data_IF_911329830183
#
_entry.id   IF_911329830183
#
_cell.length_a   1.000
_cell.length_b   1.000
_cell.length_c   1.000
_cell.angle_alpha   90.00
_cell.angle_beta   90.00
_cell.angle_gamma   90.00
#
_symmetry.space_group_name_H-M   'P 1'
#
loop_
_entity.id
_entity.type
_entity.pdbx_description
1 polymer ?
#
# COMPACT_ATOMS: atom_id res chain seq x y z
N UNK A 1 -1.84 8.37 0.02
CA UNK A 1 -0.62 8.67 -1.09
C UNK A 1 -0.72 10.09 -0.68
N UNK A 2 0.50 10.76 -1.40
CA UNK A 2 0.41 12.19 -0.97
C UNK A 2 1.65 12.61 -1.84
N UNK A 3 1.39 13.66 -2.36
CA UNK A 3 2.13 14.30 -3.57
C UNK A 3 3.82 15.15 -2.24
N UNK A 4 4.69 15.62 -2.47
CA UNK A 4 5.52 15.95 -2.26
C UNK A 4 5.39 17.36 -1.04
N UNK A 5 4.45 18.30 -1.82
CA UNK A 5 3.62 19.29 -0.96
C UNK A 5 2.87 19.17 -0.43
N UNK A 6 2.59 17.62 0.38
CA UNK A 6 1.83 17.06 1.35
C UNK A 6 0.21 17.03 0.88
N UNK A 7 0.13 17.24 -0.57
CA UNK A 7 -1.61 17.45 -0.65
C UNK A 7 -1.96 16.06 -0.70
N UNK A 8 -3.14 15.86 0.06
CA UNK A 8 -3.77 14.49 -0.28
C UNK A 8 -3.69 13.89 -1.95
N UNK A 9 -3.76 12.79 -2.61
CA UNK A 9 -3.55 12.18 -4.01
C UNK A 9 -5.18 10.81 -4.27
N UNK A 10 -4.61 9.90 -2.95
CA UNK A 10 -5.36 8.69 -3.41
C UNK A 10 -5.36 8.06 -1.74
N UNK A 11 -6.16 7.26 -1.42
CA UNK A 11 -6.31 6.22 -0.69
C UNK A 11 -6.31 4.88 -1.65
N UNK A 12 -4.94 3.78 -0.76
CA UNK A 12 -4.93 2.53 -1.18
C UNK A 12 -5.84 1.28 -0.20
N UNK A 13 -6.68 1.07 -0.86
CA UNK A 13 -7.90 0.24 0.44
C UNK A 13 -7.50 -1.24 0.25
N UNK A 14 -7.94 -1.85 1.75
CA UNK A 14 -7.54 -3.15 1.66
C UNK A 14 -9.26 -3.88 2.17
N UNK A 15 -10.13 -3.38 1.08
CA UNK A 15 -11.15 -3.70 1.93
C UNK A 15 -11.71 -5.02 1.16
N UNK A 16 -11.01 -5.15 -0.35
CA UNK A 16 -11.08 -6.38 -1.21
C UNK A 16 -10.04 -7.94 -0.52
N UNK A 17 -9.22 -7.19 0.17
CA UNK A 17 -8.40 -8.02 0.45
C UNK A 17 -7.33 -7.62 1.83
N UNK A 18 -8.36 -8.04 2.79
CA UNK A 18 -8.05 -7.42 4.47
C UNK A 18 -6.85 -7.80 4.88
N UNK A 19 -6.24 -6.73 5.39
CA UNK A 19 -5.05 -7.13 6.17
C UNK A 19 -5.00 -7.68 7.36
N UNK A 20 -4.11 -8.26 8.10
CA UNK A 20 -4.60 -9.01 9.32
C UNK A 20 -4.09 -9.05 10.48
N UNK A 21 -2.25 -8.63 10.55
CA UNK A 21 -1.64 -8.09 10.78
C UNK A 21 -0.52 -7.39 10.46
N UNK A 22 -0.96 -6.34 9.79
CA UNK A 22 0.40 -5.62 8.52
C UNK A 22 1.33 -5.02 9.71
N UNK A 23 3.08 -5.76 9.31
CA UNK A 23 4.31 -4.80 10.18
C UNK A 23 4.59 -3.68 9.77
N UNK A 24 5.08 -3.56 8.13
CA UNK A 24 5.99 -3.28 6.89
C UNK A 24 5.62 -2.89 5.54
N UNK A 25 6.06 -1.60 5.30
CA UNK A 25 5.41 -1.09 4.10
C UNK A 25 6.46 -0.79 3.15
N UNK A 26 6.82 -1.02 1.94
CA UNK A 26 7.64 -0.65 1.12
C UNK A 26 6.92 0.06 -0.45
N UNK A 27 7.26 1.56 -1.14
CA UNK A 27 6.78 1.70 -2.01
C UNK A 27 7.83 1.85 -3.24
N UNK A 28 7.35 1.26 -4.39
CA UNK A 28 7.81 1.11 -5.60
C UNK A 28 8.06 2.17 -7.02
N UNK A 29 9.01 2.71 -7.58
CA UNK A 29 8.68 3.69 -8.51
C UNK A 29 7.83 3.39 -9.53
N UNK A 30 7.50 1.95 -9.70
CA UNK A 30 6.52 1.84 -10.86
C UNK A 30 4.89 2.10 -10.16
N UNK A 31 4.83 2.49 -8.43
CA UNK A 31 3.44 2.71 -8.53
C UNK A 31 2.88 1.59 -7.73
N UNK A 32 3.94 0.52 -7.23
CA UNK A 32 3.28 -0.41 -6.25
C UNK A 32 3.48 -0.03 -4.90
N UNK A 33 3.06 -0.51 -3.77
CA UNK A 33 2.76 -0.43 -2.62
C UNK A 33 2.97 -1.99 -2.41
N UNK A 34 3.77 -2.75 -1.22
CA UNK A 34 3.84 -3.85 -0.93
C UNK A 34 3.80 -4.17 0.32
N UNK A 35 2.99 -4.63 1.46
CA UNK A 35 2.84 -5.20 2.76
C UNK A 35 3.29 -6.13 3.08
N UNK A 36 4.31 -6.86 4.14
CA UNK A 36 4.07 -7.26 4.95
C UNK A 36 2.85 -7.66 5.71
N UNK A 37 2.28 -8.74 5.65
CA UNK A 37 1.46 -9.28 6.00
C UNK A 37 1.27 -10.30 7.12
N UNK A 38 2.23 -10.62 8.08
CA UNK A 38 2.16 -11.87 8.84
C UNK A 38 1.10 -12.81 9.42
N UNK A 39 -0.09 -12.01 9.55
CA UNK A 39 -1.18 -12.26 10.03
C UNK A 39 -1.76 -13.71 8.69
N UNK A 40 -1.54 -13.66 7.62
CA UNK A 40 -1.97 -14.41 6.55
C UNK A 40 -0.68 -14.81 5.64
N UNK A 41 0.24 -15.03 6.44
CA UNK A 41 1.65 -15.41 6.01
C UNK A 41 2.09 -15.32 4.47
N UNK A 42 2.09 -13.82 4.04
CA UNK A 42 2.06 -13.10 2.91
C UNK A 42 2.63 -11.99 2.78
N UNK A 43 2.83 -11.49 1.64
CA UNK A 43 3.30 -9.97 1.27
C UNK A 43 2.41 -9.64 -0.09
N UNK A 44 1.09 -8.91 0.49
CA UNK A 44 0.37 -8.16 -0.19
C UNK A 44 0.67 -7.10 -1.20
N UNK A 45 0.77 -6.86 -2.46
CA UNK A 45 0.77 -5.88 -3.70
C UNK A 45 -0.66 -5.18 -3.78
N UNK A 46 -0.39 -3.88 -3.37
CA UNK A 46 -0.78 -2.94 -4.01
C UNK A 46 -0.95 -2.05 -5.08
N UNK A 47 -1.39 -1.24 -6.06
CA UNK A 47 -1.68 -0.77 -6.77
C UNK A 47 -1.81 0.61 -6.62
N UNK A 48 -1.10 1.69 -6.98
CA UNK A 48 -1.26 3.18 -6.70
C UNK A 48 -0.89 3.66 -7.60
N UNK A 49 -1.95 4.83 -8.15
CA UNK A 49 -1.62 5.73 -9.58
C UNK A 49 -0.64 7.28 -8.69
N UNK A 50 -0.09 7.41 -9.49
CA UNK A 50 1.14 8.59 -9.53
C UNK A 50 0.77 9.26 -10.43
N UNK A 51 0.06 10.40 -10.69
CA UNK A 51 0.38 11.38 -11.92
C UNK A 51 0.90 12.44 -11.53
#
# INVERSE_FOLDING_TARGET
>A
VFCPNGMWVSTISSTGDKLNKPHGVAATEDGHAFVADPGDNCIRKYRYMYM
#
